data_IF_601661203303
#
_entry.id   IF_601661203303
#
_cell.length_a   1.000
_cell.length_b   1.000
_cell.length_c   1.000
_cell.angle_alpha   90.00
_cell.angle_beta   90.00
_cell.angle_gamma   90.00
#
_symmetry.space_group_name_H-M   'P 1'
#
loop_
_entity.id
_entity.type
_entity.pdbx_description
1 polymer ?
#
# COMPACT_ATOMS: atom_id res chain seq x y z
N UNK A 1 -42.55 -16.10 -34.43
CA UNK A 1 -42.46 -16.54 -33.08
C UNK A 1 -41.01 -16.28 -32.88
N UNK A 2 -40.92 -15.64 -31.50
CA UNK A 2 -40.18 -15.42 -30.35
C UNK A 2 -38.85 -14.48 -30.93
N UNK A 3 -38.60 -13.35 -30.82
CA UNK A 3 -37.13 -12.41 -31.05
C UNK A 3 -36.86 -12.68 -29.22
N UNK A 4 -35.23 -13.44 -29.30
CA UNK A 4 -34.82 -13.69 -27.96
C UNK A 4 -33.87 -12.22 -27.54
N UNK A 5 -33.68 -11.05 -27.10
CA UNK A 5 -33.33 -10.18 -26.49
C UNK A 5 -32.48 -10.22 -25.19
N UNK A 6 -31.21 -10.87 -25.67
CA UNK A 6 -29.97 -10.74 -24.66
C UNK A 6 -30.09 -9.83 -24.02
N UNK A 7 -30.39 -9.74 -22.81
CA UNK A 7 -29.68 -8.29 -21.57
C UNK A 7 -28.59 -8.97 -21.02
N UNK A 8 -27.40 -8.21 -21.71
CA UNK A 8 -25.91 -8.61 -21.18
C UNK A 8 -25.73 -7.46 -19.56
N UNK A 9 -26.19 -8.37 -18.42
CA UNK A 9 -25.95 -7.87 -17.40
C UNK A 9 -24.66 -7.48 -16.85
N UNK A 10 -24.13 -6.63 -16.96
CA UNK A 10 -22.55 -6.17 -16.65
C UNK A 10 -22.58 -6.23 -14.92
N UNK A 11 -21.72 -6.98 -14.45
CA UNK A 11 -21.70 -6.79 -13.10
C UNK A 11 -20.13 -6.15 -13.51
N UNK A 12 -20.64 -5.03 -12.03
CA UNK A 12 -19.49 -4.42 -11.34
C UNK A 12 -19.10 -4.92 -10.90
N UNK A 13 -17.93 -5.84 -11.14
CA UNK A 13 -16.70 -6.78 -10.70
C UNK A 13 -15.95 -5.41 -9.75
N UNK A 14 -15.92 -6.06 -8.76
CA UNK A 14 -14.92 -5.33 -7.68
C UNK A 14 -13.41 -5.76 -8.01
N UNK A 15 -12.63 -5.56 -9.13
CA UNK A 15 -11.37 -6.07 -9.22
C UNK A 15 -10.37 -6.06 -7.92
N UNK A 16 -9.75 -6.82 -7.25
CA UNK A 16 -8.96 -6.78 -6.51
C UNK A 16 -7.40 -7.69 -6.87
N UNK A 17 -6.90 -6.73 -7.02
CA UNK A 17 -5.54 -7.35 -6.56
C UNK A 17 -4.54 -7.56 -5.75
N UNK A 18 -3.91 -8.69 -5.26
CA UNK A 18 -3.29 -9.27 -4.31
C UNK A 18 -1.88 -9.03 -4.85
N UNK A 19 -1.00 -8.49 -4.32
CA UNK A 19 0.24 -8.05 -4.31
C UNK A 19 1.11 -9.71 -4.32
N UNK A 20 1.75 -9.76 -5.48
CA UNK A 20 3.13 -10.98 -5.23
C UNK A 20 3.82 -10.75 -4.64
N UNK A 21 4.28 -11.68 -3.58
CA UNK A 21 5.29 -11.47 -2.74
C UNK A 21 6.65 -11.12 -3.65
N UNK A 22 6.95 -10.50 -2.99
CA UNK A 22 8.60 -9.74 -3.69
C UNK A 22 9.45 -10.35 -2.74
N UNK A 23 10.86 -10.88 -4.01
CA UNK A 23 12.06 -12.07 -3.36
C UNK A 23 12.66 -10.46 -2.53
N UNK A 24 13.02 -10.93 -1.01
CA UNK A 24 13.90 -10.58 -0.35
C UNK A 24 15.49 -10.47 -1.11
N UNK A 25 16.65 -9.42 -0.34
CA UNK A 25 18.08 -8.86 -0.87
C UNK A 25 18.50 -9.62 0.66
N UNK A 26 19.27 -10.36 0.37
CA UNK A 26 20.11 -11.05 1.84
C UNK A 26 20.97 -10.37 1.69
N UNK A 27 21.83 -9.76 0.31
CA UNK A 27 22.70 -8.84 0.54
C UNK A 27 22.89 -7.41 1.25
N UNK A 28 21.57 -7.25 0.85
CA UNK A 28 20.82 -5.35 1.40
C UNK A 28 21.29 -5.29 2.81
N UNK A 29 21.36 -4.43 3.34
CA UNK A 29 21.65 -3.83 4.75
C UNK A 29 20.78 -4.14 5.76
N UNK A 30 19.63 -4.59 5.34
CA UNK A 30 18.34 -5.10 6.21
C UNK A 30 18.16 -6.88 5.71
N UNK A 31 19.08 -7.40 4.98
CA UNK A 31 18.54 -8.90 4.34
C UNK A 31 17.15 -9.09 4.10
N UNK A 32 16.71 -7.62 3.51
CA UNK A 32 15.08 -7.43 3.19
C UNK A 32 15.44 -6.45 1.60
N UNK A 33 14.40 -6.64 0.60
CA UNK A 33 14.09 -6.00 -0.52
C UNK A 33 14.43 -4.37 -0.59
N UNK A 34 14.60 -3.51 -1.29
CA UNK A 34 14.39 -1.63 -1.07
C UNK A 34 13.13 -1.46 -1.01
N UNK A 35 12.84 -0.54 -0.57
CA UNK A 35 11.42 0.28 -0.90
C UNK A 35 11.24 0.62 -2.01
N UNK A 36 9.89 0.77 -2.17
CA UNK A 36 9.55 0.78 -3.18
C UNK A 36 9.34 2.14 -4.04
N UNK A 37 9.34 2.99 -5.25
CA UNK A 37 9.59 4.12 -5.63
C UNK A 37 8.46 4.59 -6.39
N UNK A 38 8.00 5.66 -6.18
CA UNK A 38 6.83 5.99 -5.85
C UNK A 38 6.61 6.68 -7.80
N UNK A 39 5.89 5.93 -8.43
CA UNK A 39 5.32 6.17 -9.69
C UNK A 39 4.72 7.35 -9.64
N UNK A 40 4.96 8.36 -10.81
CA UNK A 40 3.95 9.26 -11.65
C UNK A 40 2.78 8.76 -12.33
N UNK A 41 1.78 9.06 -11.51
CA UNK A 41 0.18 8.34 -11.92
C UNK A 41 -0.39 9.91 -12.64
N UNK A 42 -0.95 9.69 -13.50
CA UNK A 42 -2.19 10.87 -14.22
C UNK A 42 -3.05 10.57 -14.29
N UNK A 43 -3.41 8.91 -14.39
CA UNK A 43 -4.32 8.75 -14.97
C UNK A 43 -5.52 8.02 -13.76
N UNK A 44 -7.13 7.77 -13.17
CA UNK A 44 -7.35 7.26 -12.28
C UNK A 44 -7.05 6.49 -11.75
N UNK A 45 -7.04 6.06 -10.81
CA UNK A 45 -5.95 4.85 -10.46
C UNK A 45 -6.65 3.06 -10.48
N UNK A 46 -6.32 2.21 -10.91
CA UNK A 46 -6.62 0.72 -11.16
C UNK A 46 -6.42 0.45 -9.39
N UNK A 47 -6.87 -0.69 -9.40
CA UNK A 47 -6.84 -1.44 -8.01
C UNK A 47 -5.02 -1.95 -7.98
N UNK A 48 -4.42 -2.21 -9.23
CA UNK A 48 -2.89 -1.93 -9.65
C UNK A 48 -2.06 -0.91 -9.28
N UNK A 49 -2.43 0.26 -9.74
CA UNK A 49 -1.87 1.70 -9.66
C UNK A 49 -2.05 2.36 -7.76
N UNK A 50 -3.62 1.87 -7.61
CA UNK A 50 -3.41 2.30 -6.48
C UNK A 50 -2.88 1.56 -4.93
N UNK A 51 -2.09 0.21 -5.40
CA UNK A 51 -1.39 -0.53 -4.79
C UNK A 51 -0.13 0.00 -4.51
N UNK A 52 0.34 0.13 -5.72
CA UNK A 52 2.17 0.65 -6.11
C UNK A 52 1.95 1.96 -5.04
N UNK A 53 0.90 3.06 -5.14
CA UNK A 53 0.74 4.29 -4.28
C UNK A 53 1.04 4.35 -3.29
N UNK A 54 -0.12 3.49 -2.82
CA UNK A 54 -0.35 3.05 -1.08
C UNK A 54 0.93 2.53 -1.08
N UNK A 55 2.07 1.41 -1.44
CA UNK A 55 3.19 0.67 -0.97
C UNK A 55 4.14 1.80 -1.19
N UNK A 56 4.61 2.76 -1.45
CA UNK A 56 5.83 3.71 -1.78
C UNK A 56 5.77 4.64 -0.91
N UNK A 57 4.18 5.00 -0.90
CA UNK A 57 3.61 6.13 0.45
C UNK A 57 4.20 5.78 1.78
N UNK A 58 4.13 4.43 1.77
CA UNK A 58 4.36 3.94 2.92
C UNK A 58 5.62 3.39 3.70
N UNK A 59 6.39 3.16 2.60
CA UNK A 59 7.63 2.43 2.97
C UNK A 59 8.81 3.51 2.80
N UNK A 60 9.92 3.10 3.82
CA UNK A 60 11.12 3.78 3.95
C UNK A 60 11.95 3.14 4.59
N UNK A 61 13.11 3.43 4.25
CA UNK A 61 14.37 2.66 4.61
C UNK A 61 15.85 3.72 4.97
N UNK A 62 16.04 3.62 5.80
CA UNK A 62 17.18 4.41 6.57
C UNK A 62 17.96 4.02 6.96
N UNK A 63 19.51 4.47 6.85
CA UNK A 63 20.97 4.17 7.11
C UNK A 63 20.20 4.73 8.68
N UNK A 64 20.37 5.88 8.70
CA UNK A 64 20.76 6.76 9.93
C UNK A 64 19.76 6.61 11.07
N UNK A 65 18.62 5.61 10.88
CA UNK A 65 17.44 5.96 11.59
C UNK A 65 17.38 4.16 12.03
N UNK A 66 18.89 3.30 11.24
CA UNK A 66 18.85 1.91 11.38
C UNK A 66 17.53 1.05 10.81
N UNK A 67 16.60 1.43 10.57
CA UNK A 67 15.16 0.80 10.42
C UNK A 67 14.98 1.42 8.92
N UNK A 68 14.26 0.22 8.28
CA UNK A 68 13.37 -0.70 6.97
C UNK A 68 11.85 -0.91 7.58
N UNK A 69 11.36 0.31 6.98
CA UNK A 69 10.15 -0.17 7.09
C UNK A 69 9.33 -0.48 5.72
N UNK A 70 8.66 -2.37 5.56
CA UNK A 70 8.12 -2.37 4.28
C UNK A 70 6.93 -2.96 4.58
N UNK A 71 6.08 -2.39 3.19
CA UNK A 71 4.80 -3.15 3.19
C UNK A 71 4.59 -4.50 2.65
N UNK A 72 3.92 -5.66 3.03
CA UNK A 72 4.12 -7.07 2.48
C UNK A 72 2.55 -6.73 2.39
N UNK A 73 2.25 -8.39 1.67
CA UNK A 73 0.86 -8.84 1.29
C UNK A 73 -0.04 -8.16 0.94
N UNK A 74 0.19 -6.70 0.34
CA UNK A 74 -0.48 -5.43 0.11
C UNK A 74 -1.68 -5.90 -0.61
N UNK A 75 -2.81 -5.80 -0.33
CA UNK A 75 -4.54 -5.84 -0.74
C UNK A 75 -4.91 -4.45 -1.00
N UNK A 76 -5.30 -4.08 -2.04
CA UNK A 76 -6.33 -3.12 -2.29
C UNK A 76 -7.48 -3.40 -2.97
N UNK A 77 -8.47 -2.81 -3.16
CA UNK A 77 -9.28 -2.66 -3.66
C UNK A 77 -9.92 -0.66 -3.78
N UNK A 78 -10.27 -0.72 -4.52
CA UNK A 78 -10.69 0.91 -5.47
C UNK A 78 -12.14 0.79 -5.67
N UNK A 79 -12.64 1.81 -4.69
CA UNK A 79 -14.31 1.76 -4.78
C UNK A 79 -14.65 2.84 -5.47
N UNK A 80 -15.84 3.36 -5.88
CA UNK A 80 -16.62 3.68 -7.10
C UNK A 80 -16.27 5.49 -6.38
N UNK A 81 -16.05 6.15 -7.37
CA UNK A 81 -15.86 7.95 -7.04
C UNK A 81 -16.76 8.58 -6.12
N UNK A 82 -16.17 9.54 -5.56
CA UNK A 82 -17.44 10.15 -4.27
C UNK A 82 -16.67 11.37 -4.50
N UNK A 83 -17.63 12.40 -3.72
CA UNK A 83 -16.68 14.12 -3.83
C UNK A 83 -15.70 14.40 -2.67
N UNK A 84 -15.16 15.16 -3.00
CA UNK A 84 -14.23 15.62 -1.63
C UNK A 84 -14.92 16.45 -0.95
N UNK A 85 -14.36 16.14 0.40
CA UNK A 85 -15.04 16.75 1.50
C UNK A 85 -14.36 17.57 1.98
N UNK A 86 -14.40 18.75 2.04
CA UNK A 86 -13.05 19.66 2.46
C UNK A 86 -12.76 19.32 4.16
N UNK A 87 -13.98 19.37 4.89
CA UNK A 87 -13.72 19.13 6.62
C UNK A 87 -12.42 17.87 6.84
N UNK A 88 -12.83 16.65 6.38
CA UNK A 88 -12.16 15.86 6.70
C UNK A 88 -11.04 15.27 5.73
N UNK A 89 -11.30 16.34 4.69
CA UNK A 89 -9.86 15.71 3.15
C UNK A 89 -8.84 16.51 3.37
N UNK A 90 -9.05 17.70 3.63
CA UNK A 90 -7.92 18.84 3.72
C UNK A 90 -6.79 18.27 4.98
N UNK A 91 -6.66 17.94 5.83
CA UNK A 91 -6.19 17.60 6.50
C UNK A 91 -5.44 16.73 6.39
N UNK A 92 -5.65 15.32 5.68
CA UNK A 92 -5.03 14.09 5.22
C UNK A 92 -4.17 14.19 3.87
N UNK A 93 -5.43 15.54 2.82
CA UNK A 93 -4.86 15.61 1.85
C UNK A 93 -4.72 17.02 1.08
N UNK A 94 -3.60 17.61 1.92
CA UNK A 94 -3.50 19.10 1.29
C UNK A 94 -2.94 19.82 0.31
N UNK A 95 -2.63 18.66 -0.49
CA UNK A 95 -2.11 18.95 -2.08
C UNK A 95 -3.53 18.60 -3.22
N UNK A 96 -4.22 17.98 -2.56
CA UNK A 96 -5.67 17.23 -3.46
C UNK A 96 -6.27 19.12 -4.27
N UNK A 97 -6.66 18.48 -5.35
CA UNK A 97 -7.60 19.39 -6.37
C UNK A 97 -8.79 18.95 -5.60
N UNK A 98 -9.38 19.72 -4.99
CA UNK A 98 -11.20 19.59 -4.47
C UNK A 98 -12.30 19.93 -5.05
N UNK A 99 -12.01 20.33 -6.39
CA UNK A 99 -12.72 20.14 -7.34
C UNK A 99 -13.06 18.69 -8.38
N UNK A 100 -12.06 17.76 -7.93
CA UNK A 100 -11.93 16.48 -8.40
C UNK A 100 -12.37 15.29 -7.47
N UNK A 101 -12.92 14.11 -8.25
CA UNK A 101 -13.23 13.12 -7.55
C UNK A 101 -12.32 12.36 -6.73
N UNK A 102 -12.63 11.87 -5.48
CA UNK A 102 -11.66 10.81 -4.82
C UNK A 102 -12.27 9.71 -4.63
N UNK A 103 -11.05 8.51 -4.94
CA UNK A 103 -11.82 7.48 -4.77
C UNK A 103 -11.52 6.03 -3.84
N UNK A 104 -12.41 5.99 -2.82
CA UNK A 104 -12.08 5.30 -1.73
C UNK A 104 -11.53 3.67 -1.60
N UNK A 105 -10.48 3.62 -1.18
CA UNK A 105 -9.69 2.14 -1.09
C UNK A 105 -9.77 1.75 0.28
N UNK A 106 -9.80 0.02 0.24
CA UNK A 106 -9.83 -0.65 1.39
C UNK A 106 -8.65 -1.45 0.89
N UNK A 107 -8.54 -2.11 2.43
CA UNK A 107 -7.62 -3.52 2.37
C UNK A 107 -6.66 -3.73 3.07
N UNK A 108 -5.92 -4.46 3.49
CA UNK A 108 -4.90 -4.98 4.35
C UNK A 108 -3.64 -4.83 3.70
N UNK A 109 -2.86 -5.10 5.13
CA UNK A 109 -0.84 -5.28 4.33
C UNK A 109 -0.47 -6.01 5.59
N UNK A 110 0.84 -6.46 5.55
CA UNK A 110 1.62 -6.45 6.30
C UNK A 110 3.00 -4.98 6.87
N UNK A 111 3.33 -5.06 7.91
CA UNK A 111 4.20 -4.63 8.22
C UNK A 111 5.19 -5.00 8.44
N UNK A 112 6.53 -5.05 7.41
CA UNK A 112 7.97 -6.00 7.80
C UNK A 112 8.79 -4.64 8.01
N UNK A 113 8.88 -4.65 9.18
CA UNK A 113 10.11 -3.63 9.92
C UNK A 113 11.03 -4.45 10.60
N UNK A 114 12.41 -3.98 10.12
CA UNK A 114 13.96 -4.69 9.99
C UNK A 114 14.65 -3.61 10.52
N UNK A 115 15.60 -3.68 11.89
CA UNK A 115 16.97 -3.04 12.08
C UNK A 115 17.90 -3.57 11.00
N UNK A 116 19.49 -2.78 11.05
CA UNK A 116 19.98 -2.94 10.05
C UNK A 116 20.72 -4.70 10.79
N UNK A 117 21.43 -5.55 10.11
CA UNK A 117 21.88 -6.80 10.79
C UNK A 117 22.97 -6.55 11.12
N UNK A 118 23.72 -5.75 10.79
CA UNK A 118 24.85 -4.97 11.98
C UNK A 118 24.65 -4.94 13.04
N UNK A 119 23.39 -4.13 13.24
CA UNK A 119 22.73 -4.04 14.71
C UNK A 119 22.44 -5.47 15.73
N UNK A 120 21.49 -6.00 14.84
CA UNK A 120 21.08 -7.31 15.23
C UNK A 120 22.07 -8.39 15.53
N UNK A 121 23.28 -8.10 15.01
CA UNK A 121 24.28 -8.74 15.31
C UNK A 121 24.74 -9.07 16.55
N UNK A 122 24.75 -7.86 17.39
CA UNK A 122 24.93 -7.24 18.56
C UNK A 122 24.14 -8.15 19.22
N UNK A 123 22.95 -8.46 19.29
CA UNK A 123 21.83 -8.87 20.18
C UNK A 123 21.79 -10.47 19.60
N UNK A 124 22.32 -10.98 18.15
CA UNK A 124 22.54 -13.06 18.62
C UNK A 124 22.63 -12.69 16.68
N UNK A 125 21.45 -13.25 16.10
CA UNK A 125 21.17 -13.55 14.88
C UNK A 125 21.08 -12.36 14.15
N UNK A 126 21.69 -11.84 13.40
CA UNK A 126 21.40 -10.76 12.39
C UNK A 126 20.76 -11.47 11.06
N UNK A 127 20.12 -12.57 11.19
CA UNK A 127 18.73 -12.92 10.09
C UNK A 127 17.68 -12.89 11.32
N UNK A 128 17.26 -12.55 12.25
CA UNK A 128 16.34 -11.98 13.27
C UNK A 128 16.12 -10.45 13.66
N UNK A 129 16.62 -9.76 12.70
CA UNK A 129 16.85 -8.73 13.00
C UNK A 129 15.15 -7.86 12.11
N UNK A 130 14.12 -8.79 12.17
CA UNK A 130 12.59 -8.27 11.34
C UNK A 130 11.66 -8.64 12.10
N UNK A 131 10.81 -7.75 12.15
CA UNK A 131 9.23 -8.13 12.77
C UNK A 131 8.31 -8.34 12.07
N UNK A 132 7.26 -8.88 11.88
CA UNK A 132 5.85 -8.27 10.86
C UNK A 132 4.77 -8.39 11.91
N UNK A 133 3.78 -7.16 11.48
CA UNK A 133 2.65 -6.87 12.00
C UNK A 133 1.37 -6.66 11.26
N UNK A 134 0.54 -7.57 11.38
CA UNK A 134 -1.09 -6.96 9.88
C UNK A 134 -1.47 -6.11 10.50
N UNK A 135 -2.20 -5.83 9.46
CA UNK A 135 -2.81 -4.56 9.31
C UNK A 135 -4.16 -5.11 8.46
N UNK A 136 -5.44 -6.06 9.12
CA UNK A 136 -6.03 -6.98 8.36
C UNK A 136 -7.37 -5.88 7.94
N UNK A 137 -7.43 -4.77 8.70
CA UNK A 137 -8.71 -3.90 7.98
C UNK A 137 -8.09 -2.59 8.31
N UNK A 138 -7.97 -2.40 6.26
CA UNK A 138 -7.61 -0.97 6.91
C UNK A 138 -8.65 -0.08 5.62
N UNK A 139 -8.54 1.23 5.47
CA UNK A 139 -9.18 2.59 4.77
C UNK A 139 -8.37 3.86 4.25
N UNK A 140 -8.88 4.27 3.03
CA UNK A 140 -8.47 5.45 2.65
C UNK A 140 -8.92 5.69 1.53
N UNK A 141 -7.94 6.57 1.00
CA UNK A 141 -8.44 6.87 -0.52
C UNK A 141 -7.39 7.26 -1.73
N UNK A 142 -7.37 7.44 -2.88
CA UNK A 142 -6.63 8.05 -3.85
C UNK A 142 -7.23 9.24 -3.95
N UNK A 143 -6.89 10.67 -4.35
CA UNK A 143 -7.15 11.70 -4.70
C UNK A 143 -6.37 12.34 -5.46
N UNK A 144 -6.41 13.03 -6.74
CA UNK A 144 -5.77 13.63 -7.73
C UNK A 144 -5.16 15.18 -7.10
N UNK A 145 -3.73 15.18 -7.13
CA UNK A 145 -2.99 16.45 -6.25
C UNK A 145 -3.54 18.03 -7.68
N UNK A 146 -3.37 18.96 -7.20
CA UNK A 146 -3.16 20.14 -7.50
C UNK A 146 -2.48 20.31 -9.20
N UNK A 147 -1.64 19.27 -9.10
CA UNK A 147 -0.34 18.78 -10.18
C UNK A 147 -0.77 17.88 -11.40
N UNK A 148 -2.02 17.48 -11.34
CA UNK A 148 -2.29 16.28 -11.79
C UNK A 148 -1.86 15.24 -11.89
N UNK A 149 -1.28 14.78 -10.24
CA UNK A 149 -0.60 13.38 -10.58
C UNK A 149 -1.47 13.30 -9.25
N UNK A 150 -1.60 11.58 -9.07
CA UNK A 150 -2.59 10.91 -8.60
C UNK A 150 -1.58 9.79 -6.79
N UNK A 151 -2.16 10.38 -6.16
CA UNK A 151 -1.77 9.83 -4.59
C UNK A 151 -2.81 8.99 -4.15
N UNK A 152 -2.30 7.70 -3.07
CA UNK A 152 -3.01 6.78 -2.42
C UNK A 152 -2.64 6.83 -1.18
N UNK A 153 -3.50 6.75 -0.15
CA UNK A 153 -2.97 6.15 1.26
C UNK A 153 -4.40 5.39 1.84
N UNK A 154 -3.63 4.84 2.79
CA UNK A 154 -4.66 3.72 3.73
C UNK A 154 -4.22 4.10 5.09
N UNK A 155 -4.86 3.87 6.15
CA UNK A 155 -4.67 3.67 7.24
C UNK A 155 -5.48 2.65 8.04
N UNK A 156 -4.88 2.05 9.25
CA UNK A 156 -5.63 0.38 10.14
C UNK A 156 -4.84 0.22 10.99
N UNK A 157 -5.66 -0.18 11.78
CA UNK A 157 -5.09 -0.58 13.19
C UNK A 157 -3.94 -1.76 13.07
N UNK A 158 -2.98 -1.78 13.65
CA UNK A 158 -1.97 -2.90 13.73
C UNK A 158 -2.31 -3.97 14.24
N UNK A 159 -2.45 -5.21 14.05
CA UNK A 159 -2.69 -6.26 15.03
C UNK A 159 -1.52 -6.66 16.04
N UNK A 160 -1.25 -7.95 16.47
CA UNK A 160 -0.08 -8.13 17.06
C UNK A 160 1.41 -8.83 16.27
N UNK A 161 2.29 -8.27 16.55
CA UNK A 161 3.65 -8.51 15.62
C UNK A 161 4.00 -10.12 16.07
N UNK A 162 4.37 -10.38 14.96
CA UNK A 162 4.70 -12.07 14.83
C UNK A 162 6.01 -12.05 14.64
N UNK A 163 6.34 -13.31 14.19
CA UNK A 163 8.01 -14.27 13.76
C UNK A 163 7.67 -13.34 12.18
N UNK A 164 8.86 -12.93 12.10
CA UNK A 164 8.39 -12.73 10.02
C UNK A 164 8.71 -14.37 9.68
N UNK A 165 7.24 -14.51 8.31
CA UNK A 165 6.84 -15.31 7.56
C UNK A 165 8.46 -15.33 6.24
N UNK A 166 9.03 -14.55 6.02
CA UNK A 166 9.73 -14.57 5.04
C UNK A 166 11.18 -14.70 5.22
N UNK A 167 12.14 -15.52 4.67
CA UNK A 167 13.05 -15.67 4.87
C UNK A 167 14.02 -13.97 4.94
N UNK A 168 15.00 -13.82 5.62
CA UNK A 168 15.82 -12.79 5.35
C UNK A 168 17.49 -13.61 5.03
#
# INVERSE_FOLDING_TARGET
MKRVILLAATGLGLASVSGTAVAQDRAAPWGARTAATCPQIRQAPTAATAGQLVRCAKERQSMSSGESWLVEDLQVQVGGPTSFVAMYNSVTMPDADTTKRVYPIRGSWTWSICMLRADAKIYGDPNLNCRETPVTQASGACWQTTFGDWRCQMNGTSGDTVKPKRPR
#
